data_IF_818864481859
#
_entry.id   IF_818864481859
#
_cell.length_a   1.000
_cell.length_b   1.000
_cell.length_c   1.000
_cell.angle_alpha   90.00
_cell.angle_beta   90.00
_cell.angle_gamma   90.00
#
_symmetry.space_group_name_H-M   'P 1'
#
loop_
_entity.id
_entity.type
_entity.pdbx_description
1 polymer ?
#
# COMPACT_ATOMS: atom_id res chain seq x y z
N UNK A 1 22.93 11.40 -17.51
CA UNK A 1 22.02 11.68 -16.64
C UNK A 1 21.64 10.31 -15.63
N UNK A 2 22.38 8.91 -16.38
CA UNK A 2 22.20 7.90 -15.18
C UNK A 2 23.14 8.04 -13.48
N UNK A 3 24.75 8.71 -13.85
CA UNK A 3 25.14 8.29 -12.55
C UNK A 3 24.64 9.22 -10.95
N UNK A 4 23.72 10.54 -11.09
CA UNK A 4 22.89 10.87 -10.07
C UNK A 4 22.21 10.14 -9.37
N UNK A 5 21.00 9.27 -10.32
CA UNK A 5 20.27 8.56 -9.81
C UNK A 5 20.76 7.37 -9.13
N UNK A 6 21.58 6.95 -9.28
CA UNK A 6 22.41 5.78 -8.68
C UNK A 6 23.16 6.12 -7.56
N UNK A 7 23.65 7.47 -7.31
CA UNK A 7 23.87 8.48 -6.63
C UNK A 7 23.23 8.51 -5.00
N UNK A 8 21.89 9.04 -5.80
CA UNK A 8 20.68 9.24 -4.43
C UNK A 8 20.38 7.90 -3.92
N UNK A 9 20.29 6.73 -4.69
CA UNK A 9 19.54 5.77 -4.19
C UNK A 9 20.69 5.18 -3.37
N UNK A 10 21.79 5.10 -2.91
CA UNK A 10 23.18 4.71 -2.44
C UNK A 10 23.16 5.52 -1.29
N UNK A 11 22.81 6.98 -1.20
CA UNK A 11 22.46 7.57 0.10
C UNK A 11 21.28 7.39 1.03
N UNK A 12 20.80 6.80 -0.06
CA UNK A 12 19.13 6.36 0.94
C UNK A 12 19.23 5.39 1.07
N UNK A 13 20.11 4.38 1.07
CA UNK A 13 19.83 3.10 1.26
C UNK A 13 18.87 2.45 2.37
N UNK A 14 19.50 3.32 3.76
CA UNK A 14 18.83 3.32 5.07
C UNK A 14 17.47 3.33 5.16
N UNK A 15 17.01 4.58 4.30
CA UNK A 15 14.99 4.75 4.41
C UNK A 15 14.72 3.98 3.45
N UNK A 16 15.41 3.55 2.12
CA UNK A 16 15.01 2.35 1.26
C UNK A 16 14.62 0.97 2.45
N UNK A 17 15.77 0.88 2.71
CA UNK A 17 15.70 -0.70 3.78
C UNK A 17 14.35 -0.64 4.69
N UNK A 18 14.46 0.53 5.60
CA UNK A 18 13.19 1.02 6.70
C UNK A 18 12.01 0.82 5.88
N UNK A 19 11.95 1.37 4.47
CA UNK A 19 10.51 1.34 4.25
C UNK A 19 9.86 0.16 3.26
N UNK A 20 10.98 -0.84 3.55
CA UNK A 20 10.77 -1.87 2.66
C UNK A 20 10.65 -3.01 4.29
N UNK A 21 11.17 -2.91 4.86
CA UNK A 21 10.78 -3.73 6.28
C UNK A 21 9.62 -3.17 6.72
N UNK A 22 9.31 -2.00 7.07
CA UNK A 22 8.04 -1.18 7.68
C UNK A 22 6.66 -2.26 6.37
N UNK A 23 6.69 -1.59 5.15
CA UNK A 23 5.42 -2.66 4.05
C UNK A 23 5.45 -3.78 4.06
N UNK A 24 6.59 -4.75 4.44
CA UNK A 24 6.73 -6.31 4.26
C UNK A 24 6.06 -6.59 5.61
N UNK A 25 6.81 -5.75 6.77
CA UNK A 25 6.12 -6.58 8.09
C UNK A 25 4.64 -6.26 7.87
N UNK A 26 4.27 -5.16 7.84
CA UNK A 26 3.02 -4.64 7.88
C UNK A 26 1.67 -6.00 6.78
N UNK A 27 2.81 -5.59 6.07
CA UNK A 27 1.90 -6.95 4.73
C UNK A 27 1.70 -8.78 5.47
N UNK A 28 3.15 -8.83 6.07
CA UNK A 28 3.34 -10.66 6.40
C UNK A 28 2.31 -10.75 7.61
N UNK A 29 2.46 -9.66 8.28
CA UNK A 29 1.59 -9.59 10.04
C UNK A 29 -0.24 -9.58 9.72
N UNK A 30 -0.28 -8.70 8.47
CA UNK A 30 -1.50 -8.66 8.36
C UNK A 30 -2.31 -9.88 7.70
N UNK A 31 -1.70 -10.69 6.71
CA UNK A 31 -1.57 -11.78 6.26
C UNK A 31 -2.20 -12.75 7.01
N UNK A 32 -1.26 -12.96 7.91
CA UNK A 32 -0.88 -14.40 8.53
C UNK A 32 -2.00 -13.78 10.01
N UNK A 33 -2.07 -12.95 10.33
CA UNK A 33 -3.29 -12.16 11.87
C UNK A 33 -4.60 -12.75 10.71
N UNK A 34 -4.82 -12.39 9.83
CA UNK A 34 -6.31 -12.33 8.70
C UNK A 34 -6.49 -13.88 8.55
N UNK A 35 -5.74 -14.50 7.87
CA UNK A 35 -6.13 -15.90 7.57
C UNK A 35 -6.49 -16.78 8.77
N UNK A 36 -5.83 -16.17 10.27
CA UNK A 36 -5.89 -17.27 11.15
C UNK A 36 -7.16 -17.00 12.41
N UNK A 37 -7.41 -15.67 12.50
CA UNK A 37 -8.63 -15.19 12.84
C UNK A 37 -9.87 -14.71 12.19
N UNK A 38 -10.50 -15.20 11.77
CA UNK A 38 -11.92 -15.54 10.74
C UNK A 38 -13.23 -14.36 11.00
N UNK A 39 -12.63 -13.86 12.53
CA UNK A 39 -13.56 -12.56 12.94
C UNK A 39 -12.88 -10.87 12.76
N UNK A 40 -11.80 -11.38 12.66
CA UNK A 40 -10.63 -9.90 12.58
C UNK A 40 -10.93 -10.10 10.98
N UNK A 41 -11.32 -10.87 10.55
CA UNK A 41 -11.01 -10.80 8.85
C UNK A 41 -12.04 -10.16 8.46
N UNK A 42 -13.90 -10.54 9.07
CA UNK A 42 -14.90 -10.60 8.97
C UNK A 42 -14.86 -8.88 8.75
N UNK A 43 -14.61 -8.22 10.63
CA UNK A 43 -14.57 -6.96 10.73
C UNK A 43 -13.37 -5.95 9.87
N UNK A 44 -12.74 -6.45 9.37
CA UNK A 44 -11.95 -5.76 7.58
C UNK A 44 -12.04 -5.84 6.70
N UNK A 45 -12.62 -7.02 6.56
CA UNK A 45 -13.61 -7.08 5.08
C UNK A 45 -14.73 -5.99 4.88
N UNK A 46 -15.99 -5.57 6.33
CA UNK A 46 -16.93 -4.67 6.85
C UNK A 46 -16.34 -3.23 6.21
N UNK A 47 -14.81 -3.49 7.06
CA UNK A 47 -14.37 -1.94 7.10
C UNK A 47 -13.76 -1.16 5.75
N UNK A 48 -13.22 -1.94 4.98
CA UNK A 48 -12.08 -1.95 3.93
C UNK A 48 -12.57 -2.36 2.81
N UNK A 49 -12.88 -3.58 2.30
CA UNK A 49 -13.60 -4.11 1.32
C UNK A 49 -14.57 -3.37 0.62
N UNK A 50 -15.30 -2.98 1.00
CA UNK A 50 -16.68 -1.96 -0.13
C UNK A 50 -15.45 -0.68 -0.73
N UNK A 51 -14.76 0.31 0.08
CA UNK A 51 -13.81 1.36 -0.55
C UNK A 51 -12.91 0.35 -1.31
N UNK A 52 -12.45 -0.60 -1.51
CA UNK A 52 -10.89 -1.32 -2.06
C UNK A 52 -12.17 -1.66 -3.43
N UNK A 53 -13.21 -2.18 -2.89
CA UNK A 53 -13.84 -2.57 -4.33
C UNK A 53 -14.73 -1.50 -5.09
N UNK A 54 -14.70 -0.13 -4.27
CA UNK A 54 -15.31 1.17 -5.32
C UNK A 54 -14.62 1.38 -6.38
N UNK A 55 -12.68 1.67 -5.59
CA UNK A 55 -11.91 2.01 -6.02
C UNK A 55 -11.24 0.53 -7.52
N UNK A 56 -11.70 -0.20 -6.94
CA UNK A 56 -11.32 -1.46 -8.30
C UNK A 56 -12.18 -1.28 -9.28
N UNK A 57 -13.60 -0.76 -9.01
CA UNK A 57 -14.47 -0.90 -10.02
C UNK A 57 -13.74 0.77 -10.60
N UNK A 58 -13.81 1.69 -10.09
CA UNK A 58 -13.24 3.16 -11.05
C UNK A 58 -11.86 2.71 -11.80
N UNK A 59 -10.94 1.75 -11.41
CA UNK A 59 -9.78 1.43 -12.05
C UNK A 59 -9.61 0.78 -13.51
N UNK A 60 -10.69 -0.66 -12.55
CA UNK A 60 -10.62 -1.72 -13.73
C UNK A 60 -12.08 -2.11 -14.75
N UNK A 61 -12.98 -1.04 -14.06
CA UNK A 61 -14.49 -1.17 -14.61
C UNK A 61 -14.63 -0.33 -16.05
N UNK A 62 -13.40 0.51 -16.39
CA UNK A 62 -13.26 1.59 -17.95
C UNK A 62 -11.81 1.02 -19.04
N UNK A 63 -11.87 1.68 -19.50
CA UNK A 63 -10.91 1.75 -20.97
C UNK A 63 -9.15 1.75 -19.60
N UNK A 64 -8.72 0.92 -19.82
CA UNK A 64 -7.24 1.15 -19.20
C UNK A 64 -6.69 2.19 -19.20
N UNK A 65 -6.50 2.84 -20.50
CA UNK A 65 -6.07 4.15 -20.19
C UNK A 65 -6.38 5.25 -19.06
N UNK A 66 -7.98 5.10 -19.22
CA UNK A 66 -8.41 5.92 -17.92
C UNK A 66 -7.90 5.31 -16.84
N UNK A 67 -8.17 4.09 -16.37
CA UNK A 67 -7.67 3.27 -15.18
C UNK A 67 -6.43 3.64 -14.97
N UNK A 68 -5.42 3.64 -15.13
CA UNK A 68 -4.05 3.79 -15.41
C UNK A 68 -3.85 5.26 -15.05
N UNK A 69 -4.63 6.47 -15.72
CA UNK A 69 -4.95 8.10 -15.38
C UNK A 69 -5.15 7.85 -13.81
N UNK A 70 -6.12 7.16 -13.23
CA UNK A 70 -6.88 7.22 -12.16
C UNK A 70 -5.78 6.69 -10.63
N UNK A 71 -4.94 5.93 -11.06
CA UNK A 71 -3.81 4.85 -10.58
C UNK A 71 -3.28 6.32 -10.38
N UNK A 72 -2.75 6.36 -11.29
CA UNK A 72 -1.45 7.68 -11.03
C UNK A 72 -1.87 9.07 -10.72
N UNK A 73 -3.00 8.95 -10.55
CA UNK A 73 -3.14 10.90 -9.67
C UNK A 73 -3.80 10.43 -8.29
N UNK A 74 -4.25 9.13 -7.88
CA UNK A 74 -4.75 8.73 -6.49
C UNK A 74 -2.66 8.63 -6.03
N UNK A 75 -2.25 7.92 -6.65
CA UNK A 75 -0.96 7.87 -5.65
C UNK A 75 -0.26 8.98 -6.06
N UNK A 76 -0.28 10.12 -6.94
CA UNK A 76 0.51 11.38 -6.71
C UNK A 76 -0.25 12.12 -5.50
N UNK A 77 -1.59 12.19 -5.47
CA UNK A 77 -2.13 13.23 -4.61
C UNK A 77 -1.45 12.54 -3.06
N UNK A 78 -1.94 11.26 -3.00
CA UNK A 78 -1.37 10.61 -1.92
C UNK A 78 0.37 10.55 -1.26
N UNK A 79 1.36 10.76 -2.44
CA UNK A 79 2.28 10.63 -2.12
C UNK A 79 2.86 12.27 -2.05
N UNK A 80 2.21 13.56 -2.38
CA UNK A 80 2.62 14.87 -2.40
C UNK A 80 1.64 14.87 -0.37
N UNK A 81 0.76 14.47 -0.09
CA UNK A 81 -0.19 14.56 1.13
C UNK A 81 1.31 14.15 2.48
N UNK A 82 1.93 12.69 1.71
CA UNK A 82 2.97 12.21 2.53
C UNK A 82 4.11 12.91 2.66
N UNK A 83 4.46 13.64 1.57
CA UNK A 83 5.54 13.94 1.45
C UNK A 83 5.39 15.79 2.36
N UNK A 84 4.18 16.43 1.99
CA UNK A 84 3.67 17.29 2.44
C UNK A 84 4.06 17.43 4.20
N UNK A 85 3.11 16.23 4.57
CA UNK A 85 3.27 15.87 6.23
C UNK A 85 4.90 15.38 6.82
N UNK A 86 5.13 14.70 5.86
CA UNK A 86 6.88 13.71 5.61
C UNK A 86 7.78 14.40 6.02
N UNK A 87 7.59 15.87 5.52
CA UNK A 87 9.07 17.18 5.50
C UNK A 87 8.70 17.56 6.90
N UNK A 88 7.94 17.49 8.11
CA UNK A 88 7.32 17.72 9.36
C UNK A 88 8.48 16.41 10.39
N UNK A 89 8.16 15.44 10.05
CA UNK A 89 8.25 14.31 10.85
C UNK A 89 8.98 13.10 10.61
N UNK A 90 8.90 12.58 9.11
CA UNK A 90 9.35 11.38 8.22
C UNK A 90 8.01 9.81 9.41
N UNK A 91 7.64 10.20 10.14
CA UNK A 91 6.48 9.46 10.44
C UNK A 91 5.18 9.18 9.42
N UNK A 92 4.79 9.89 8.97
CA UNK A 92 3.45 10.13 7.88
C UNK A 92 4.21 8.69 6.80
N UNK A 93 5.24 8.94 6.49
CA UNK A 93 5.70 8.28 5.65
C UNK A 93 5.53 6.75 5.89
N UNK A 94 6.21 6.53 7.02
CA UNK A 94 6.06 5.22 7.54
C UNK A 94 4.58 4.67 8.44
N UNK A 95 3.57 5.52 8.50
CA UNK A 95 2.64 5.32 9.06
C UNK A 95 1.75 4.71 7.29
N UNK A 96 1.59 5.09 6.07
CA UNK A 96 1.65 5.32 4.85
C UNK A 96 2.15 3.88 4.19
N UNK A 97 3.55 3.22 4.68
CA UNK A 97 4.00 2.73 4.22
C UNK A 97 3.52 1.57 5.20
N UNK A 98 3.02 1.41 6.30
CA UNK A 98 2.72 -0.21 7.30
C UNK A 98 0.68 -0.10 6.78
N UNK A 99 0.59 1.19 6.58
CA UNK A 99 -1.28 0.95 5.96
C UNK A 99 -1.28 0.34 4.26
N UNK A 100 -0.20 0.42 3.74
CA UNK A 100 -0.04 -0.01 2.45
C UNK A 100 -0.24 -1.63 2.20
N UNK A 101 0.74 -1.90 3.13
CA UNK A 101 1.15 -3.37 3.30
C UNK A 101 0.46 -3.93 4.08
N UNK A 102 -0.22 -3.77 5.33
CA UNK A 102 -1.78 -4.06 5.99
C UNK A 102 -2.54 -4.67 5.13
N UNK A 103 -2.81 -3.10 3.90
CA UNK A 103 -3.60 -3.56 2.85
C UNK A 103 -3.46 -4.98 1.94
N UNK A 104 -1.95 -4.68 1.40
CA UNK A 104 -2.11 -5.48 0.60
C UNK A 104 -1.82 -7.12 1.06
N UNK A 105 -1.43 -7.39 2.66
CA UNK A 105 -1.39 -8.67 3.31
C UNK A 105 -3.10 -8.94 3.29
N UNK A 106 -4.09 -8.13 3.69
CA UNK A 106 -5.56 -8.19 4.12
C UNK A 106 -5.91 -9.12 2.45
N UNK A 107 -5.66 -8.00 1.37
CA UNK A 107 -6.13 -8.57 -0.27
C UNK A 107 -5.31 -10.18 -0.36
N UNK A 108 -4.24 -10.23 -0.20
CA UNK A 108 -3.68 -11.34 -0.11
C UNK A 108 -4.44 -13.02 0.65
N UNK A 109 -4.86 -12.49 1.85
CA UNK A 109 -5.66 -13.10 2.85
C UNK A 109 -6.77 -13.52 1.93
N UNK A 110 -7.86 -12.78 1.69
CA UNK A 110 -9.10 -12.86 1.20
C UNK A 110 -8.42 -13.85 -0.33
N UNK A 111 -7.48 -13.85 -1.11
CA UNK A 111 -7.01 -14.18 -2.57
C UNK A 111 -7.53 -15.67 -1.90
N UNK A 112 -6.40 -16.00 -0.84
CA UNK A 112 -5.98 -17.15 -0.31
C UNK A 112 -7.42 -18.06 0.48
N UNK A 113 -8.27 -17.14 0.84
CA UNK A 113 -9.76 -17.88 1.17
C UNK A 113 -10.81 -18.33 0.18
N UNK A 114 -10.17 -17.16 -0.60
CA UNK A 114 -11.16 -17.51 -2.30
C UNK A 114 -10.23 -18.73 -2.90
N UNK A 115 -9.00 -19.38 -2.67
CA UNK A 115 -8.63 -20.43 -3.15
C UNK A 115 -7.95 -20.24 -4.16
N UNK A 116 -7.31 -18.85 -4.62
CA UNK A 116 -6.81 -18.43 -5.76
C UNK A 116 -5.18 -18.25 -5.06
#
# INVERSE_FOLDING_TARGET
>A
MTHRSIGTIKENQSWLLLATVFFLSSSIFSYLVLIREPELFAAVEEASFPFLQEMAEMVFGGPPLRGSLILFLHNLTSSLQVIVFGLFLGIPALFSLIANGALAGAAAAALAREGI
#
